data_IF_727509059414
#
_entry.id   IF_727509059414
#
_cell.length_a   1.000
_cell.length_b   1.000
_cell.length_c   1.000
_cell.angle_alpha   90.00
_cell.angle_beta   90.00
_cell.angle_gamma   90.00
#
_symmetry.space_group_name_H-M   'P 1'
#
loop_
_entity.id
_entity.type
_entity.pdbx_description
1 polymer ?
#
# COMPACT_ATOMS: atom_id res chain seq x y z
N UNK A 1 67.24 23.63 -28.50
CA UNK A 1 65.97 23.24 -28.94
C UNK A 1 65.15 22.32 -27.24
N UNK A 2 64.10 23.52 -27.23
CA UNK A 2 62.74 23.16 -26.61
C UNK A 2 61.86 21.95 -26.80
N UNK A 3 62.14 20.88 -26.30
CA UNK A 3 60.64 19.95 -26.41
C UNK A 3 59.81 20.33 -25.40
N UNK A 4 58.55 20.81 -25.95
CA UNK A 4 57.49 20.97 -25.45
C UNK A 4 56.97 19.59 -25.15
N UNK A 5 56.84 19.19 -23.67
CA UNK A 5 55.72 18.09 -22.77
C UNK A 5 54.57 18.62 -22.67
N UNK A 6 53.56 18.28 -23.69
CA UNK A 6 52.37 18.35 -23.77
C UNK A 6 51.56 17.05 -22.53
N UNK A 7 51.02 17.54 -21.43
CA UNK A 7 50.55 16.75 -20.37
C UNK A 7 49.38 17.19 -20.77
N UNK A 8 48.42 16.13 -21.21
CA UNK A 8 47.25 15.60 -21.58
C UNK A 8 46.39 15.16 -20.45
N UNK A 9 46.15 16.60 -20.26
CA UNK A 9 45.58 16.14 -18.62
C UNK A 9 44.36 15.51 -19.22
N UNK A 10 43.60 14.11 -18.96
CA UNK A 10 42.70 13.85 -18.95
C UNK A 10 41.74 14.26 -18.10
N UNK A 11 40.87 15.13 -17.80
CA UNK A 11 39.59 15.11 -16.64
C UNK A 11 39.02 13.93 -16.83
N UNK A 12 38.70 12.69 -15.89
CA UNK A 12 37.59 11.73 -16.25
C UNK A 12 36.92 12.39 -15.20
N UNK A 13 35.65 12.86 -16.16
CA UNK A 13 34.86 13.24 -15.28
C UNK A 13 34.15 11.53 -14.59
N UNK A 14 34.42 11.38 -13.44
CA UNK A 14 33.12 10.38 -13.28
C UNK A 14 32.05 10.70 -13.08
N UNK A 15 31.33 10.13 -13.53
CA UNK A 15 30.15 10.41 -13.49
C UNK A 15 29.56 9.32 -12.37
N UNK A 16 29.21 9.99 -11.24
CA UNK A 16 28.51 9.05 -9.92
C UNK A 16 27.20 9.45 -10.28
N UNK A 17 26.40 8.40 -10.66
CA UNK A 17 25.11 7.98 -11.18
C UNK A 17 24.69 7.94 -9.62
N UNK A 18 24.36 9.18 -8.86
CA UNK A 18 23.75 8.75 -7.88
C UNK A 18 22.26 8.61 -8.48
N UNK A 19 22.18 7.83 -7.68
CA UNK A 19 20.58 6.99 -7.98
C UNK A 19 20.24 7.44 -6.91
N UNK A 20 19.32 8.43 -7.07
CA UNK A 20 18.36 9.25 -6.65
C UNK A 20 17.15 8.21 -6.61
N UNK A 21 16.88 7.46 -5.72
CA UNK A 21 16.38 7.08 -5.26
C UNK A 21 15.10 7.79 -5.38
N UNK A 22 14.08 7.44 -6.32
CA UNK A 22 13.24 8.61 -6.18
C UNK A 22 12.34 8.00 -5.19
N UNK A 23 11.66 9.38 -4.79
CA UNK A 23 11.05 9.35 -3.55
C UNK A 23 9.68 8.77 -3.44
N UNK A 24 9.22 7.92 -2.61
CA UNK A 24 7.72 7.54 -2.90
C UNK A 24 6.42 8.12 -3.13
N UNK A 25 5.92 7.85 -3.47
CA UNK A 25 4.84 8.93 -3.35
C UNK A 25 3.65 8.74 -2.35
N UNK A 26 3.12 9.92 -1.62
CA UNK A 26 2.38 9.80 -0.76
C UNK A 26 0.84 9.27 -0.94
N UNK A 27 0.44 8.69 -0.42
CA UNK A 27 -1.15 7.92 -1.47
C UNK A 27 -2.11 8.11 -0.06
N UNK A 28 -1.86 8.23 1.17
CA UNK A 28 -2.61 8.33 2.00
C UNK A 28 -3.30 9.67 2.16
N UNK A 29 -4.59 10.18 2.15
CA UNK A 29 -5.53 10.96 2.22
C UNK A 29 -5.91 11.51 3.70
N UNK A 30 -4.57 12.34 4.36
CA UNK A 30 -4.42 12.70 6.14
C UNK A 30 -6.18 13.73 6.27
N UNK A 31 -6.84 13.47 5.30
CA UNK A 31 -8.00 14.77 6.25
C UNK A 31 -9.21 14.20 5.58
N UNK A 32 -9.28 12.76 4.95
CA UNK A 32 -10.85 12.30 5.06
C UNK A 32 -10.56 11.03 5.94
N UNK A 33 -12.21 11.34 6.55
CA UNK A 33 -12.70 10.22 7.53
C UNK A 33 -12.30 8.78 7.10
N UNK A 34 -11.48 8.22 7.90
CA UNK A 34 -11.28 6.70 7.29
C UNK A 34 -12.65 5.81 7.90
N UNK A 35 -13.64 5.96 8.37
CA UNK A 35 -15.03 5.49 8.20
C UNK A 35 -15.62 6.08 7.07
N UNK A 36 -16.23 6.97 6.52
CA UNK A 36 -16.52 7.73 5.40
C UNK A 36 -16.06 7.42 4.20
N UNK A 37 -14.83 7.09 4.00
CA UNK A 37 -13.54 6.39 2.81
C UNK A 37 -14.28 4.78 3.06
N UNK A 38 -14.11 3.77 3.59
CA UNK A 38 -14.68 3.06 3.63
C UNK A 38 -15.78 2.85 3.01
N UNK A 39 -17.19 3.62 3.67
CA UNK A 39 -18.41 3.77 3.30
C UNK A 39 -18.35 3.80 1.93
N UNK A 40 -17.70 4.96 1.29
CA UNK A 40 -17.88 5.05 0.00
C UNK A 40 -16.79 3.92 -0.91
N UNK A 41 -15.64 3.49 -0.33
CA UNK A 41 -15.25 2.55 -1.26
C UNK A 41 -16.09 0.69 -1.69
N UNK A 42 -17.40 0.79 0.02
CA UNK A 42 -17.71 -0.52 -0.11
C UNK A 42 -19.42 0.14 -1.13
N UNK A 43 -19.86 1.24 -1.38
CA UNK A 43 -20.83 1.36 -1.91
C UNK A 43 -20.57 1.46 -4.13
N UNK A 44 -18.97 1.79 -3.67
CA UNK A 44 -18.42 1.62 -5.38
C UNK A 44 -18.44 0.45 -5.68
N UNK A 45 -17.73 -0.69 -4.90
CA UNK A 45 -17.38 -2.34 -5.12
C UNK A 45 -18.86 -3.02 -5.24
N UNK A 46 -19.86 -2.50 -3.95
CA UNK A 46 -21.27 -3.14 -4.57
C UNK A 46 -21.55 -3.20 -5.61
N UNK A 47 -21.28 -2.04 -6.15
CA UNK A 47 -21.79 -1.76 -7.74
C UNK A 47 -20.93 -2.40 -8.99
N UNK A 48 -19.90 -2.38 -8.71
CA UNK A 48 -19.16 -3.20 -9.62
C UNK A 48 -18.57 -4.58 -9.46
N UNK A 49 -19.46 -5.27 -8.31
CA UNK A 49 -19.22 -6.58 -7.63
C UNK A 49 -18.35 -7.41 -7.33
N UNK A 50 -17.43 -6.06 -6.80
CA UNK A 50 -15.93 -6.40 -6.14
C UNK A 50 -15.90 -6.09 -4.73
N UNK A 51 -14.68 -6.50 -4.04
CA UNK A 51 -14.80 -6.62 -2.58
C UNK A 51 -13.96 -5.19 -2.23
N UNK A 52 -14.14 -4.67 -1.00
CA UNK A 52 -12.98 -3.60 -0.63
C UNK A 52 -11.42 -4.34 -0.06
N UNK A 53 -10.06 -4.01 -0.76
CA UNK A 53 -9.19 -4.20 0.48
C UNK A 53 -8.84 -2.49 1.03
N UNK A 54 -8.54 -2.83 2.51
CA UNK A 54 -8.32 -1.75 3.43
C UNK A 54 -6.35 -1.74 3.42
N UNK A 55 -5.91 -1.33 2.67
CA UNK A 55 -4.05 -1.16 3.25
C UNK A 55 -4.35 0.02 4.01
N UNK A 56 -4.29 -0.38 5.55
CA UNK A 56 -4.05 0.16 6.67
C UNK A 56 -2.62 0.81 6.77
N UNK A 57 -2.39 2.36 6.87
CA UNK A 57 -1.28 2.70 7.55
C UNK A 57 -0.99 4.14 7.38
N UNK A 58 -0.13 4.88 6.33
CA UNK A 58 0.15 6.03 6.57
C UNK A 58 1.31 6.43 5.66
N UNK A 59 1.50 7.79 5.35
CA UNK A 59 2.33 8.36 4.99
C UNK A 59 3.65 8.55 5.24
N UNK A 60 3.36 8.42 6.97
CA UNK A 60 4.85 8.05 7.91
C UNK A 60 5.06 6.56 7.74
N UNK A 61 4.62 5.38 7.17
CA UNK A 61 5.24 4.28 6.89
C UNK A 61 6.56 3.93 5.53
N UNK A 62 7.11 3.64 5.29
CA UNK A 62 8.08 3.53 4.10
C UNK A 62 7.45 2.34 3.48
N UNK A 63 7.01 1.10 4.12
CA UNK A 63 6.69 -0.47 3.83
C UNK A 63 4.73 -0.02 2.83
N UNK A 64 4.41 0.78 3.60
CA UNK A 64 2.97 1.26 2.90
C UNK A 64 2.90 1.97 1.74
N UNK A 65 4.30 2.92 1.84
CA UNK A 65 4.46 3.41 0.21
C UNK A 65 5.11 2.15 -1.01
N UNK A 66 5.63 1.63 0.26
CA UNK A 66 6.58 0.83 -0.89
C UNK A 66 5.17 -0.43 -1.64
N UNK A 67 4.27 -0.61 -0.75
CA UNK A 67 3.21 -1.23 -1.30
C UNK A 67 2.84 -1.26 -2.30
N UNK A 68 2.25 0.53 -1.91
CA UNK A 68 1.09 1.36 -3.16
C UNK A 68 2.05 1.69 -4.12
N UNK A 69 3.50 1.51 -4.26
CA UNK A 69 4.05 1.93 -5.63
C UNK A 69 4.36 0.31 -6.47
N UNK A 70 4.44 -0.81 -5.80
CA UNK A 70 4.43 -2.30 -6.47
C UNK A 70 3.09 -2.50 -7.01
N UNK A 71 2.11 -1.94 -6.34
CA UNK A 71 1.29 -2.59 -7.14
C UNK A 71 0.66 -1.47 -8.59
N UNK A 72 1.34 0.04 -8.20
CA UNK A 72 0.87 0.91 -9.31
C UNK A 72 2.08 0.31 -10.45
N UNK A 73 3.03 -0.45 -10.02
CA UNK A 73 4.05 -0.73 -11.29
C UNK A 73 4.27 -2.19 -11.58
N UNK A 74 3.45 -3.19 -11.07
CA UNK A 74 3.87 -4.40 -11.33
C UNK A 74 2.52 -4.72 -11.82
N UNK A 75 2.46 -4.96 -13.25
CA UNK A 75 1.13 -5.21 -13.99
C UNK A 75 0.05 -6.16 -14.57
N UNK A 76 0.60 -7.33 -13.38
CA UNK A 76 -0.26 -8.76 -12.96
C UNK A 76 -0.98 -8.04 -11.50
N UNK A 77 0.01 -7.53 -10.90
CA UNK A 77 -0.77 -7.41 -9.51
C UNK A 77 -1.96 -5.83 -9.85
N UNK A 78 -1.40 -4.89 -10.22
CA UNK A 78 -2.46 -3.90 -10.47
C UNK A 78 -3.95 -4.72 -11.29
N UNK A 79 -3.47 -5.72 -12.48
CA UNK A 79 -4.79 -6.10 -12.91
C UNK A 79 -5.72 -6.80 -12.00
N UNK A 80 -5.42 -7.64 -11.61
CA UNK A 80 -5.92 -8.69 -10.61
C UNK A 80 -6.27 -8.14 -8.94
N UNK A 81 -5.43 -6.57 -8.91
CA UNK A 81 -6.58 -5.92 -7.93
C UNK A 81 -7.71 -4.92 -9.00
N UNK A 82 -7.75 -4.06 -9.67
CA UNK A 82 -8.20 -3.70 -10.39
C UNK A 82 -9.42 -4.10 -11.12
N UNK A 83 -9.26 -5.35 -11.44
CA UNK A 83 -10.40 -6.60 -11.53
C UNK A 83 -11.15 -6.65 -10.66
N UNK A 84 -11.33 -7.05 -9.24
CA UNK A 84 -11.99 -7.62 -8.26
C UNK A 84 -11.63 -6.90 -6.98
N UNK A 85 -11.26 -5.86 -6.90
CA UNK A 85 -10.95 -4.82 -5.44
C UNK A 85 -11.03 -3.53 -6.18
N UNK A 86 -12.10 -3.01 -4.56
CA UNK A 86 -11.86 -1.12 -4.73
C UNK A 86 -10.79 -1.35 -3.73
N UNK A 87 -9.52 -0.96 -3.44
CA UNK A 87 -7.94 -1.22 -3.14
C UNK A 87 -7.87 0.26 -2.99
N UNK A 88 -8.38 0.66 -1.03
CA UNK A 88 -8.30 2.63 -0.88
C UNK A 88 -6.90 1.85 0.06
N UNK A 89 -6.39 3.29 0.05
CA UNK A 89 -5.26 3.76 1.56
C UNK A 89 -5.87 4.07 2.45
N UNK A 90 -6.18 3.53 3.86
CA UNK A 90 -6.96 4.42 5.22
C UNK A 90 -5.61 4.70 5.93
N UNK A 91 -5.79 5.87 5.78
CA UNK A 91 -4.81 6.71 6.90
C UNK A 91 -5.36 6.01 8.46
N UNK A 92 -4.01 5.84 8.97
CA UNK A 92 -4.04 5.40 10.75
C UNK A 92 -3.14 6.07 11.15
N UNK A 93 -3.81 6.75 12.20
CA UNK A 93 -3.05 8.02 13.03
C UNK A 93 -3.26 8.57 14.69
N UNK A 94 -3.32 7.31 15.84
CA UNK A 94 -3.55 7.05 16.47
C UNK A 94 -2.74 8.55 17.84
N UNK A 95 -2.26 9.51 17.01
CA UNK A 95 -0.87 9.91 18.16
C UNK A 95 -2.20 11.38 18.78
N UNK A 96 -2.31 11.47 19.61
CA UNK A 96 -2.64 12.49 20.49
C UNK A 96 -2.13 14.36 19.89
N UNK A 97 -0.97 14.21 19.73
CA UNK A 97 -0.45 15.31 18.73
C UNK A 97 -1.15 15.89 17.42
N UNK A 98 -1.80 14.81 16.66
CA UNK A 98 -2.60 15.13 15.57
C UNK A 98 -3.69 15.37 16.19
N UNK A 99 -4.62 15.87 17.35
CA UNK A 99 -5.89 16.12 18.18
C UNK A 99 -6.61 14.86 18.02
N UNK A 100 -6.98 15.50 19.51
CA UNK A 100 -7.80 13.98 19.89
C UNK A 100 -8.64 13.17 19.46
N UNK A 101 -9.54 13.99 18.15
CA UNK A 101 -10.40 13.62 17.22
C UNK A 101 -9.48 12.48 16.80
N UNK A 102 -8.19 13.00 16.11
CA UNK A 102 -7.20 12.08 15.49
C UNK A 102 -7.23 10.47 16.50
N UNK A 103 -7.39 10.12 17.71
CA UNK A 103 -7.22 9.09 18.28
C UNK A 103 -8.53 8.56 18.32
N UNK A 104 -9.96 9.50 18.35
CA UNK A 104 -10.62 8.51 18.33
C UNK A 104 -11.26 8.17 17.27
N UNK A 105 -10.72 8.57 15.97
CA UNK A 105 -10.87 8.07 14.77
C UNK A 105 -10.27 6.70 14.32
N UNK A 106 -8.95 6.70 14.61
CA UNK A 106 -7.95 5.64 14.92
C UNK A 106 -8.47 4.06 15.99
N UNK A 107 -9.43 4.64 16.35
CA UNK A 107 -9.76 3.59 17.75
C UNK A 107 -10.61 3.70 17.17
N UNK A 108 -12.37 3.75 16.53
CA UNK A 108 -12.69 3.53 15.51
C UNK A 108 -12.82 2.69 14.78
N UNK A 109 -11.36 2.75 13.65
CA UNK A 109 -11.34 2.33 12.50
C UNK A 109 -10.99 1.28 12.32
N UNK A 110 -10.19 1.11 14.24
CA UNK A 110 -9.10 -0.41 14.56
C UNK A 110 -10.62 -1.55 14.70
N UNK A 111 -11.48 -0.92 15.63
CA UNK A 111 -12.46 -1.53 15.96
C UNK A 111 -13.44 -1.78 14.81
N UNK A 112 -14.03 -1.52 13.81
CA UNK A 112 -14.28 -1.75 12.71
C UNK A 112 -13.30 -2.87 11.97
N UNK A 113 -12.65 -2.63 11.77
CA UNK A 113 -11.43 -3.42 11.03
C UNK A 113 -10.70 -4.65 11.81
N UNK A 114 -11.39 -5.57 13.03
CA UNK A 114 -10.85 -6.45 13.59
C UNK A 114 -9.84 -6.52 14.14
N UNK A 115 -9.22 -5.10 14.79
CA UNK A 115 -8.10 -4.63 15.45
C UNK A 115 -6.97 -4.91 14.66
N UNK A 116 -6.62 -4.85 13.11
CA UNK A 116 -5.53 -5.02 12.50
C UNK A 116 -4.28 -4.68 12.70
N UNK A 117 -3.80 -3.80 13.81
CA UNK A 117 -2.80 -3.07 14.05
C UNK A 117 -1.34 -3.68 14.88
N UNK A 118 -2.16 -5.09 15.16
CA UNK A 118 -1.75 -6.29 16.16
C UNK A 118 -0.48 -6.42 15.44
N UNK A 119 -0.81 -6.48 13.30
CA UNK A 119 0.10 -7.06 12.89
C UNK A 119 1.44 -6.20 12.57
N UNK A 120 1.19 -4.58 13.02
CA UNK A 120 2.52 -3.82 12.12
C UNK A 120 1.15 -3.34 11.01
N UNK A 121 2.33 -2.45 9.77
CA UNK A 121 1.43 -1.71 9.25
C UNK A 121 2.89 -1.82 7.59
N UNK A 122 2.33 -1.65 6.57
CA UNK A 122 0.74 -1.78 6.53
C UNK A 122 0.24 -3.08 6.77
N UNK A 123 -0.74 -2.99 7.21
CA UNK A 123 -1.64 -4.39 7.31
C UNK A 123 -2.82 -4.00 6.40
N UNK A 124 -3.29 -5.51 5.81
CA UNK A 124 -4.55 -5.22 4.87
C UNK A 124 -5.94 -6.35 5.13
N UNK A 125 -6.85 -5.47 4.58
CA UNK A 125 -8.02 -5.94 5.93
C UNK A 125 -9.17 -6.25 4.44
N UNK A 126 -9.65 -7.31 3.81
CA UNK A 126 -10.40 -7.86 2.92
C UNK A 126 -11.84 -7.20 3.84
N UNK A 127 -12.70 -6.30 3.06
CA UNK A 127 -14.27 -6.58 3.22
C UNK A 127 -14.85 -7.16 1.89
N UNK A 128 -16.06 -8.16 2.53
CA UNK A 128 -17.27 -8.31 1.70
C UNK A 128 -17.95 -7.05 1.11
N UNK A 129 -19.04 -7.44 0.13
CA UNK A 129 -19.67 -5.91 -0.25
C UNK A 129 -21.13 -5.24 1.08
N UNK A 130 -21.09 -6.56 2.59
CA UNK A 130 -21.52 -6.26 3.45
C UNK A 130 -20.59 -5.22 4.47
N UNK A 131 -19.41 -5.06 3.83
CA UNK A 131 -18.63 -4.52 4.91
C UNK A 131 -18.15 -5.22 6.09
N UNK A 132 -18.23 -6.92 5.67
CA UNK A 132 -17.90 -7.67 7.10
C UNK A 132 -16.30 -7.89 6.50
N UNK A 133 -15.55 -8.62 7.92
CA UNK A 133 -14.32 -8.58 7.53
C UNK A 133 -14.07 -9.97 7.04
N UNK A 134 -13.20 -10.58 6.42
CA UNK A 134 -13.34 -11.67 5.52
C UNK A 134 -11.68 -11.87 6.04
N UNK A 135 -11.10 -11.33 6.03
CA UNK A 135 -9.47 -11.57 6.26
C UNK A 135 -8.96 -10.33 6.17
N UNK A 136 -7.61 -10.31 7.67
CA UNK A 136 -6.57 -9.53 7.93
C UNK A 136 -4.89 -10.25 7.83
N UNK A 137 -4.47 -9.61 6.68
CA UNK A 137 -3.16 -10.29 5.85
C UNK A 137 -1.99 -8.80 6.55
N UNK A 138 -0.82 -9.71 7.15
CA UNK A 138 0.08 -9.30 7.84
C UNK A 138 1.02 -9.03 6.91
N UNK A 139 1.93 -7.87 6.29
CA UNK A 139 2.26 -7.21 5.19
C UNK A 139 3.81 -8.29 5.12
N UNK A 140 4.00 -8.61 6.05
CA UNK A 140 5.72 -9.46 6.45
C UNK A 140 5.16 -10.95 5.86
N UNK A 141 4.33 -11.52 5.63
CA UNK A 141 4.07 -12.35 4.99
C UNK A 141 4.01 -12.25 3.07
N UNK A 142 4.35 -11.34 2.84
CA UNK A 142 3.85 -10.31 1.52
C UNK A 142 5.28 -10.08 0.96
N UNK A 143 6.76 -9.72 1.79
CA UNK A 143 7.68 -9.42 1.45
C UNK A 143 8.47 -10.13 0.94
N UNK A 144 9.50 -9.67 0.25
CA UNK A 144 10.96 -10.15 -0.12
C UNK A 144 11.56 -9.06 -0.42
N UNK A 145 13.15 -9.60 0.08
CA UNK A 145 13.98 -8.79 -0.05
C UNK A 145 13.63 -7.17 0.88
N UNK A 146 13.90 -6.08 -0.14
CA UNK A 146 13.38 -4.73 0.14
C UNK A 146 12.37 -4.32 -0.24
N UNK A 147 11.33 -4.95 -0.96
CA UNK A 147 10.41 -5.05 -1.57
C UNK A 147 9.38 -5.79 -1.14
N UNK A 148 8.64 -6.34 -2.06
CA UNK A 148 6.96 -7.32 -2.46
C UNK A 148 7.03 -8.19 -3.36
N UNK A 149 7.02 -9.79 -2.87
CA UNK A 149 7.39 -10.78 -3.91
C UNK A 149 5.38 -10.82 -4.73
N UNK A 150 5.98 -10.54 -6.21
CA UNK A 150 4.71 -10.47 -7.17
C UNK A 150 3.67 -11.91 -6.95
N UNK A 151 4.38 -13.16 -6.73
CA UNK A 151 4.09 -14.44 -6.11
C UNK A 151 3.40 -14.59 -4.91
N UNK A 152 3.58 -14.05 -3.84
CA UNK A 152 2.85 -13.84 -2.93
C UNK A 152 1.79 -12.85 -2.93
N UNK A 153 1.94 -11.58 -2.93
CA UNK A 153 1.05 -10.50 -3.41
C UNK A 153 -0.25 -11.32 -4.23
N UNK A 154 -0.13 -11.77 -5.30
CA UNK A 154 -0.82 -13.02 -6.07
C UNK A 154 -1.77 -13.28 -5.15
N UNK A 155 -1.00 -14.44 -5.14
CA UNK A 155 -1.71 -15.72 -3.77
C UNK A 155 -2.54 -15.14 -3.11
N UNK A 156 -2.56 -13.87 -2.35
CA UNK A 156 -3.34 -13.02 -1.14
C UNK A 156 -4.46 -12.33 -1.62
N UNK A 157 -4.33 -12.10 -3.08
CA UNK A 157 -5.73 -11.11 -3.57
C UNK A 157 -6.37 -12.75 -4.23
N UNK A 158 -5.90 -13.62 -5.29
CA UNK A 158 -6.66 -14.27 -5.94
C UNK A 158 -7.16 -15.45 -4.55
N UNK A 159 -6.51 -15.51 -3.66
CA UNK A 159 -7.21 -16.65 -2.32
C UNK A 159 -8.79 -15.61 -2.01
N UNK A 160 -8.91 -14.21 -2.19
CA UNK A 160 -10.02 -13.53 -1.71
C UNK A 160 -10.62 -12.60 -2.42
N UNK A 161 -10.58 -12.79 -4.09
CA UNK A 161 -11.68 -12.22 -4.78
C UNK A 161 -13.13 -12.86 -4.72
N UNK A 162 -13.93 -11.64 -5.09
CA UNK A 162 -15.35 -12.61 -5.00
C UNK A 162 -15.57 -13.75 -5.27
N UNK A 163 -15.15 -14.30 -6.59
CA UNK A 163 -15.00 -15.43 -6.98
C UNK A 163 -14.56 -16.65 -6.24
N UNK A 164 -13.44 -16.46 -5.86
CA UNK A 164 -12.72 -17.24 -4.96
C UNK A 164 -13.64 -17.79 -4.00
N UNK A 165 -14.27 -16.50 -3.80
CA UNK A 165 -14.84 -16.82 -2.00
C UNK A 165 -16.25 -17.35 -2.42
N UNK A 166 -17.43 -16.98 -3.10
CA UNK A 166 -18.68 -17.29 -3.47
C UNK A 166 -18.57 -18.69 -4.47
N UNK A 167 -17.55 -19.08 -5.13
CA UNK A 167 -17.67 -20.39 -5.69
C UNK A 167 -17.28 -21.70 -4.57
N UNK A 168 -16.86 -21.14 -3.25
CA UNK A 168 -17.28 -22.41 -1.77
C UNK A 168 -18.22 -22.03 -1.36
N UNK A 169 -19.49 -21.57 -1.32
CA UNK A 169 -20.31 -21.38 -0.70
C UNK A 169 -22.05 -22.31 -1.64
#
# INVERSE_FOLDING_TARGET
MKRLLCIALTLALAFTAANAQEALKKVYNETVDPMEQIDNALTKAKAEGKFVVCQVGGNWCPWCLRFADFVEKDSAVNKTVSDNFELIHVNYNPRKSAGEASADKAAKLMKRLGNPSRFGFPVFVVLNEEGNVMHIQDSSFLEEGKGYSEKKVLRFFNNWTPKAVNNNR
#
